data_IF_330341544848
#
_entry.id   IF_330341544848
#
_cell.length_a   1.000
_cell.length_b   1.000
_cell.length_c   1.000
_cell.angle_alpha   90.00
_cell.angle_beta   90.00
_cell.angle_gamma   90.00
#
_symmetry.space_group_name_H-M   'P 1'
#
loop_
_entity.id
_entity.type
_entity.pdbx_description
1 polymer ?
#
# COMPACT_ATOMS: atom_id res chain seq x y z
N UNK A 1 -0.27 -23.41 25.50
CA UNK A 1 1.32 -23.12 25.19
C UNK A 1 1.27 -22.32 23.85
N UNK A 2 0.90 -22.97 22.70
CA UNK A 2 1.21 -22.12 21.40
C UNK A 2 -0.35 -20.95 21.23
N UNK A 3 -1.32 -21.06 22.11
CA UNK A 3 -2.19 -19.76 21.93
C UNK A 3 -1.84 -18.96 23.12
N UNK A 4 -1.03 -19.33 24.63
CA UNK A 4 -0.64 -18.34 25.44
C UNK A 4 0.50 -17.67 25.15
N UNK A 5 1.20 -17.80 23.84
CA UNK A 5 2.19 -17.54 23.31
C UNK A 5 1.42 -16.64 22.32
N UNK A 6 0.34 -16.73 21.79
CA UNK A 6 0.38 -15.98 20.53
C UNK A 6 -0.59 -15.04 21.16
N UNK A 7 -1.23 -15.22 22.18
CA UNK A 7 -2.11 -14.12 23.07
C UNK A 7 -1.08 -13.08 23.63
N UNK A 8 -0.01 -13.75 23.88
CA UNK A 8 0.76 -12.34 24.62
C UNK A 8 2.28 -11.85 23.80
N UNK A 9 2.46 -12.33 22.72
CA UNK A 9 3.01 -12.01 22.02
C UNK A 9 3.08 -11.71 19.93
N UNK A 10 1.56 -11.96 20.23
CA UNK A 10 0.60 -11.69 18.65
C UNK A 10 1.06 -10.78 18.14
N UNK A 11 0.73 -9.43 19.24
CA UNK A 11 0.74 -7.91 18.55
C UNK A 11 2.21 -7.90 17.84
N UNK A 12 3.27 -8.68 18.28
CA UNK A 12 4.53 -8.19 17.71
C UNK A 12 4.74 -9.06 16.41
N UNK A 13 4.59 -9.87 16.37
CA UNK A 13 4.49 -10.81 14.98
C UNK A 13 3.89 -9.58 14.06
N UNK A 14 2.21 -9.34 14.76
CA UNK A 14 1.47 -8.05 13.60
C UNK A 14 2.12 -7.08 13.12
N UNK A 15 3.39 -6.50 14.32
CA UNK A 15 3.88 -5.26 13.65
C UNK A 15 4.81 -5.44 12.76
N UNK A 16 5.92 -6.62 12.94
CA UNK A 16 6.91 -7.07 12.11
C UNK A 16 6.18 -7.19 10.70
N UNK A 17 4.87 -8.49 10.71
CA UNK A 17 4.53 -8.45 9.38
C UNK A 17 4.04 -7.22 8.64
N UNK A 18 3.40 -6.13 9.36
CA UNK A 18 2.40 -5.34 9.10
C UNK A 18 3.82 -4.24 8.47
N UNK A 19 5.14 -3.86 9.18
CA UNK A 19 6.29 -2.90 8.52
C UNK A 19 7.03 -3.63 7.50
N UNK A 20 6.88 -5.36 7.35
CA UNK A 20 7.47 -5.76 6.08
C UNK A 20 6.65 -5.11 5.21
N UNK A 21 5.25 -5.65 5.08
CA UNK A 21 4.40 -5.41 4.26
C UNK A 21 4.58 -4.16 3.91
N UNK A 22 4.29 -2.56 4.84
CA UNK A 22 4.45 -1.22 3.94
C UNK A 22 6.19 -1.19 3.59
N UNK A 23 7.07 -1.70 3.82
CA UNK A 23 8.38 -2.16 2.95
C UNK A 23 8.17 -3.30 1.28
N UNK A 24 7.12 -3.68 0.96
CA UNK A 24 7.15 -4.19 -0.01
C UNK A 24 5.74 -3.47 -0.58
N UNK A 25 5.21 -2.19 -0.47
CA UNK A 25 4.07 -1.40 -0.91
C UNK A 25 5.11 -1.04 -2.25
N UNK A 26 5.87 -0.88 -2.37
CA UNK A 26 6.72 -0.21 -3.73
C UNK A 26 6.51 -1.53 -5.00
N UNK A 27 5.60 -2.41 -4.74
CA UNK A 27 4.79 -3.01 -5.97
C UNK A 27 3.92 -2.07 -6.18
N UNK A 28 2.99 -1.88 -5.09
CA UNK A 28 1.63 -1.01 -5.59
C UNK A 28 1.28 0.33 -6.24
N UNK A 29 2.99 0.68 -5.23
CA UNK A 29 3.46 2.09 -5.79
C UNK A 29 3.48 2.33 -7.08
N UNK A 30 5.26 1.51 -8.14
CA UNK A 30 5.30 1.30 -8.73
C UNK A 30 4.00 1.06 -10.41
N UNK A 31 3.05 0.10 -9.88
CA UNK A 31 1.61 0.20 -10.67
C UNK A 31 0.61 1.05 -10.50
N UNK A 32 0.35 2.40 -9.53
CA UNK A 32 0.19 3.36 -9.92
C UNK A 32 0.56 4.50 -10.77
N UNK A 33 2.05 3.90 -11.41
CA UNK A 33 3.03 4.68 -11.80
C UNK A 33 3.28 4.40 -13.39
N UNK A 34 2.41 3.25 -13.90
CA UNK A 34 2.74 2.10 -15.13
C UNK A 34 2.00 3.26 -15.96
N UNK A 35 1.16 3.93 -15.99
CA UNK A 35 0.79 5.11 -16.83
C UNK A 35 1.12 6.46 -17.19
N UNK A 36 2.26 6.82 -15.75
CA UNK A 36 2.94 8.01 -15.76
C UNK A 36 4.26 8.12 -16.33
N UNK A 37 4.83 6.74 -15.54
CA UNK A 37 6.36 6.50 -16.17
C UNK A 37 6.69 6.25 -17.45
N UNK A 38 5.95 5.36 -17.85
CA UNK A 38 6.18 4.61 -19.11
C UNK A 38 6.22 4.81 -20.47
N UNK A 39 5.41 6.15 -20.71
CA UNK A 39 5.13 7.07 -21.42
C UNK A 39 4.61 6.14 -22.79
N UNK A 40 5.52 5.63 -23.25
CA UNK A 40 5.35 4.70 -24.70
C UNK A 40 4.52 3.29 -24.45
N UNK A 41 4.06 2.58 -25.57
CA UNK A 41 4.17 1.04 -25.08
C UNK A 41 5.54 -0.25 -24.04
N UNK A 42 6.24 0.35 -24.49
CA UNK A 42 7.66 -0.39 -24.45
C UNK A 42 7.82 0.00 -22.99
N UNK A 43 7.75 1.64 -22.37
CA UNK A 43 8.11 1.26 -21.12
C UNK A 43 7.32 0.86 -20.08
N UNK A 44 5.84 0.69 -20.44
CA UNK A 44 4.93 0.44 -19.54
C UNK A 44 5.18 -1.06 -19.50
N UNK A 45 5.11 -1.76 -20.75
CA UNK A 45 5.15 -3.50 -20.16
C UNK A 45 6.48 -3.48 -19.61
N UNK A 46 7.67 -2.72 -19.69
CA UNK A 46 9.13 -2.82 -18.76
C UNK A 46 8.00 -2.37 -17.19
N UNK A 47 7.85 -1.36 -17.07
CA UNK A 47 7.60 -1.16 -15.76
C UNK A 47 6.43 -2.31 -15.09
N UNK A 48 5.49 -3.08 -15.55
CA UNK A 48 4.63 -4.02 -15.68
C UNK A 48 5.33 -5.43 -15.03
N UNK A 49 6.27 -5.59 -16.35
CA UNK A 49 7.65 -6.79 -15.98
C UNK A 49 8.28 -6.62 -14.59
N UNK A 50 8.49 -5.57 -14.36
CA UNK A 50 9.40 -5.72 -13.33
C UNK A 50 8.82 -5.48 -11.78
N UNK A 51 7.10 -5.11 -11.81
CA UNK A 51 6.64 -5.40 -10.74
C UNK A 51 6.16 -7.00 -10.65
N UNK A 52 5.96 -7.34 -11.64
CA UNK A 52 5.25 -8.76 -11.94
C UNK A 52 6.08 -9.90 -11.20
N UNK A 53 7.97 -9.40 -11.09
CA UNK A 53 8.86 -10.42 -10.60
C UNK A 53 8.28 -10.04 -8.96
N UNK A 54 7.73 -9.73 -8.70
CA UNK A 54 7.51 -8.88 -6.96
C UNK A 54 6.48 -9.13 -6.25
N UNK A 55 5.64 -9.37 -7.32
CA UNK A 55 4.10 -8.94 -6.49
C UNK A 55 3.87 -10.12 -5.58
N UNK A 56 4.54 -11.64 -5.95
CA UNK A 56 3.99 -12.68 -4.81
C UNK A 56 5.31 -12.36 -3.47
N UNK A 57 5.93 -11.63 -2.80
CA UNK A 57 6.23 -11.21 -1.92
C UNK A 57 5.31 -10.65 -1.01
N UNK A 58 4.69 -9.79 -1.99
CA UNK A 58 4.01 -8.82 -1.48
C UNK A 58 2.44 -9.36 -0.85
N UNK A 59 1.90 -10.32 -1.70
CA UNK A 59 0.69 -10.71 -1.50
C UNK A 59 0.86 -11.62 -0.11
N UNK A 60 2.03 -12.71 -0.22
CA UNK A 60 2.33 -13.63 0.58
C UNK A 60 2.38 -12.88 1.92
N UNK A 61 3.32 -11.45 2.18
CA UNK A 61 3.41 -10.98 3.51
C UNK A 61 1.56 -10.40 3.66
N UNK A 62 1.18 -10.31 2.62
CA UNK A 62 -0.41 -9.05 3.15
C UNK A 62 -1.28 -10.61 3.57
N UNK A 63 -1.09 -11.89 3.05
CA UNK A 63 -1.67 -13.12 3.76
C UNK A 63 -1.54 -13.37 4.99
N UNK A 64 0.13 -13.38 5.33
CA UNK A 64 0.40 -14.12 6.57
C UNK A 64 0.03 -12.62 7.91
N UNK A 65 0.11 -11.37 7.33
CA UNK A 65 -0.91 -10.07 8.15
C UNK A 65 -1.50 -10.19 8.53
N UNK A 66 -2.43 -10.79 7.37
CA UNK A 66 -4.13 -10.65 7.55
C UNK A 66 -4.48 -11.99 8.93
N UNK A 67 -3.76 -13.54 8.64
CA UNK A 67 -3.93 -14.22 9.54
C UNK A 67 -3.24 -13.76 11.01
N UNK A 68 -1.74 -13.45 10.71
CA UNK A 68 -1.41 -12.44 11.92
C UNK A 68 -2.36 -11.92 13.12
N UNK A 69 -3.34 -10.47 12.59
CA UNK A 69 -4.17 -10.05 12.68
C UNK A 69 -4.92 -10.73 13.25
N UNK A 70 -5.57 -11.68 12.60
CA UNK A 70 -7.25 -12.52 13.05
C UNK A 70 -7.02 -12.98 14.23
N UNK A 71 -5.53 -13.45 14.39
CA UNK A 71 -5.11 -14.86 15.73
C UNK A 71 -5.16 -13.07 16.94
N UNK A 72 -4.31 -12.26 16.90
CA UNK A 72 -4.15 -11.11 17.51
C UNK A 72 -5.35 -10.22 18.35
N UNK A 73 -5.73 -9.63 17.16
CA UNK A 73 -6.83 -9.06 17.38
C UNK A 73 -8.58 -9.51 16.38
N UNK A 74 -8.85 -10.19 16.65
CA UNK A 74 -10.03 -11.17 16.29
C UNK A 74 -11.19 -9.92 16.32
N UNK A 75 -11.84 -9.26 16.96
CA UNK A 75 -12.28 -7.83 17.11
C UNK A 75 -12.35 -7.53 15.83
N UNK A 76 -10.87 -7.46 15.27
CA UNK A 76 -11.23 -6.64 14.46
C UNK A 76 -11.94 -6.80 12.52
N UNK A 77 -12.12 -8.42 12.90
CA UNK A 77 -13.38 -8.84 11.49
C UNK A 77 -14.21 -9.24 12.28
N UNK A 78 -14.87 -8.51 13.25
CA UNK A 78 -16.49 -8.18 13.22
C UNK A 78 -17.04 -7.31 12.57
N UNK A 79 -17.65 -7.29 12.00
CA UNK A 79 -18.17 -5.92 10.74
C UNK A 79 -18.85 -5.41 12.00
N UNK A 80 -19.02 -5.08 13.39
CA UNK A 80 -19.84 -4.29 14.09
C UNK A 80 -18.38 -3.20 14.95
N UNK A 81 -17.01 -3.78 14.06
CA UNK A 81 -16.05 -2.77 14.58
C UNK A 81 -16.45 -1.30 13.20
N UNK A 82 -17.33 -1.76 12.96
CA UNK A 82 -17.56 0.21 12.05
C UNK A 82 -16.47 -0.09 10.38
N UNK A 83 -16.03 1.00 10.54
CA UNK A 83 -14.84 1.64 9.15
C UNK A 83 -13.62 0.30 9.06
N UNK A 84 -13.29 -0.04 10.17
CA UNK A 84 -11.80 -0.30 9.93
C UNK A 84 -12.42 -2.09 9.06
N UNK A 85 -13.75 -2.79 9.01
CA UNK A 85 -13.92 -4.08 8.85
C UNK A 85 -13.87 -3.79 6.98
N UNK A 86 -14.58 -2.71 6.76
CA UNK A 86 -14.85 -2.47 5.03
C UNK A 86 -13.67 -2.14 4.92
N UNK A 87 -12.39 -1.06 5.41
CA UNK A 87 -11.39 -0.84 4.53
C UNK A 87 -10.85 -2.04 4.43
N UNK A 88 -10.37 -3.22 5.12
CA UNK A 88 -10.12 -4.62 5.43
C UNK A 88 -10.87 -4.97 4.01
N UNK A 89 -11.54 -5.28 3.78
CA UNK A 89 -12.59 -5.81 2.85
C UNK A 89 -12.09 -5.41 1.28
N UNK A 90 -11.99 -4.34 1.39
CA UNK A 90 -11.16 -3.41 0.30
C UNK A 90 -9.96 -3.78 -0.11
N UNK A 91 -8.99 -3.30 1.23
CA UNK A 91 -7.70 -4.46 1.27
C UNK A 91 -7.50 -5.71 0.39
N UNK A 92 -8.20 -6.25 0.69
CA UNK A 92 -8.22 -7.58 0.79
C UNK A 92 -8.28 -8.14 -1.22
N UNK A 93 -9.66 -7.43 -1.44
CA UNK A 93 -10.55 -7.52 -2.64
C UNK A 93 -9.30 -6.76 -3.75
N UNK A 94 -8.45 -5.76 -2.95
CA UNK A 94 -7.11 -4.96 -4.19
C UNK A 94 -6.64 -5.90 -4.51
N UNK A 95 -5.89 -6.67 -3.12
CA UNK A 95 -4.75 -7.78 -3.39
C UNK A 95 -5.36 -8.95 -4.05
N UNK A 96 -6.44 -9.60 -4.09
CA UNK A 96 -7.06 -10.66 -4.96
C UNK A 96 -6.63 -10.04 -6.19
N UNK A 97 -7.61 -8.62 -6.43
CA UNK A 97 -8.09 -8.47 -8.36
C UNK A 97 -6.35 -8.45 -8.59
N UNK A 98 -5.31 -7.50 -7.97
CA UNK A 98 -3.74 -7.60 -8.52
C UNK A 98 -3.25 -8.97 -8.82
N UNK A 99 -3.56 -9.50 -7.86
CA UNK A 99 -2.80 -11.21 -7.99
C UNK A 99 -3.54 -11.61 -9.15
N UNK A 100 -4.81 -11.50 -9.61
CA UNK A 100 -5.48 -12.34 -10.71
C UNK A 100 -4.91 -11.30 -11.75
N UNK A 101 -5.02 -10.24 -11.70
CA UNK A 101 -4.21 -9.02 -13.16
C UNK A 101 -2.55 -10.06 -13.48
N UNK A 102 -1.98 -10.10 -12.50
CA UNK A 102 -0.63 -10.88 -12.67
C UNK A 102 -0.74 -12.07 -13.35
N UNK A 103 -1.57 -12.88 -12.89
CA UNK A 103 -1.67 -14.50 -13.59
C UNK A 103 -2.42 -14.56 -14.93
N UNK A 104 -3.09 -13.58 -14.98
CA UNK A 104 -3.68 -13.23 -16.75
C UNK A 104 -2.90 -12.10 -17.34
N UNK A 105 -2.11 -11.81 -16.92
CA UNK A 105 -1.65 -10.57 -17.98
C UNK A 105 -0.85 -11.50 -19.08
N UNK A 106 -0.86 -12.68 -19.30
CA UNK A 106 -0.27 -13.25 -20.80
C UNK A 106 -1.58 -13.42 -21.25
N UNK A 107 -2.63 -13.43 -20.80
CA UNK A 107 -3.74 -14.15 -21.30
C UNK A 107 -4.41 -12.54 -22.45
N UNK A 108 -4.40 -11.35 -21.51
CA UNK A 108 -4.95 -10.52 -21.65
C UNK A 108 -4.45 -9.03 -21.73
N UNK A 109 -4.01 -9.45 -22.99
CA UNK A 109 -2.96 -7.52 -23.81
C UNK A 109 -4.46 -6.48 -23.46
N UNK A 110 -4.79 -6.23 -22.85
CA UNK A 110 -5.61 -5.35 -22.92
C UNK A 110 -5.70 -4.29 -22.04
N UNK A 111 -6.38 -2.56 -22.28
CA UNK A 111 -6.32 -1.35 -22.00
C UNK A 111 -7.16 -2.00 -20.44
N UNK A 112 -8.01 -2.59 -20.04
CA UNK A 112 -8.72 -3.03 -18.94
C UNK A 112 -7.80 -3.47 -18.07
N UNK A 113 -6.66 -5.05 -18.25
CA UNK A 113 -6.34 -4.59 -17.20
C UNK A 113 -5.21 -3.95 -16.94
N UNK A 114 -4.65 -3.42 -17.43
CA UNK A 114 -4.04 -1.98 -17.10
C UNK A 114 -4.38 -0.92 -15.99
N UNK A 115 -6.03 -1.04 -16.53
CA UNK A 115 -7.19 0.07 -15.79
C UNK A 115 -6.98 -0.64 -14.04
N UNK A 116 -6.95 -2.19 -14.05
CA UNK A 116 -7.46 -2.59 -12.72
C UNK A 116 -5.84 -2.66 -11.90
N UNK A 117 -4.78 -2.39 -12.47
CA UNK A 117 -3.49 -3.06 -12.22
C UNK A 117 -2.79 -1.25 -11.57
N UNK A 118 -3.83 -0.65 -12.07
CA UNK A 118 -3.32 0.78 -11.66
C UNK A 118 -3.58 1.15 -10.94
N UNK A 119 -5.14 0.91 -11.03
CA UNK A 119 -6.43 1.17 -9.50
C UNK A 119 -6.35 0.30 -8.40
N UNK A 120 -5.53 -1.03 -8.11
CA UNK A 120 -5.00 -1.78 -7.20
C UNK A 120 -3.66 -0.78 -7.08
N UNK A 121 -2.87 -0.06 -7.85
CA UNK A 121 -1.89 0.38 -7.15
C UNK A 121 -2.11 2.21 -5.78
N UNK A 122 -3.58 2.32 -6.57
CA UNK A 122 -3.78 3.25 -5.50
C UNK A 122 -4.75 2.85 -4.26
N UNK A 123 -5.76 1.85 -4.59
CA UNK A 123 -6.94 1.39 -3.95
C UNK A 123 -5.73 0.82 -2.35
N UNK A 124 -5.17 -0.36 -2.97
CA UNK A 124 -3.70 -0.94 -1.96
C UNK A 124 -3.53 -0.24 -1.16
N UNK A 125 -2.32 0.65 -1.01
CA UNK A 125 -1.90 1.38 -0.23
C UNK A 125 -3.01 2.12 0.18
N UNK A 126 -4.08 2.60 0.22
CA UNK A 126 -4.86 3.98 0.77
C UNK A 126 -5.11 3.16 1.89
N UNK A 127 -6.10 2.01 0.98
CA UNK A 127 -7.03 1.14 2.56
C UNK A 127 -6.10 0.74 3.63
N UNK A 128 -4.85 0.06 3.21
CA UNK A 128 -3.88 -0.11 3.98
C UNK A 128 -4.08 0.90 5.22
N UNK A 129 -3.36 2.23 4.78
CA UNK A 129 -3.28 3.36 4.92
C UNK A 129 -4.22 4.39 5.87
N UNK A 130 -5.26 4.00 5.99
CA UNK A 130 -6.53 3.86 6.15
C UNK A 130 -6.99 3.17 6.95
N UNK A 131 -6.60 2.18 7.05
CA UNK A 131 -6.70 0.88 8.28
C UNK A 131 -6.26 1.18 9.30
N UNK A 132 -4.65 1.53 9.02
CA UNK A 132 -3.98 2.04 10.16
C UNK A 132 -4.42 2.84 11.52
N UNK A 133 -4.86 4.28 10.63
CA UNK A 133 -5.41 5.38 10.90
C UNK A 133 -6.48 4.74 12.08
N UNK A 134 -7.26 3.69 11.69
CA UNK A 134 -8.68 3.63 12.40
C UNK A 134 -8.50 2.67 13.63
N UNK A 135 -6.54 2.02 14.06
CA UNK A 135 -6.73 2.55 15.99
C UNK A 135 -6.41 3.01 16.52
N UNK A 136 -5.89 4.61 15.65
CA UNK A 136 -5.90 6.15 17.12
C UNK A 136 -6.97 6.96 16.52
N UNK A 137 -7.89 7.01 15.35
CA UNK A 137 -8.56 7.98 14.83
C UNK A 137 -9.77 7.22 14.76
N UNK A 138 -11.56 8.04 14.84
CA UNK A 138 -12.61 7.55 14.59
C UNK A 138 -12.99 8.76 13.46
N UNK A 139 -12.30 9.61 13.29
CA UNK A 139 -12.51 10.46 12.21
C UNK A 139 -12.32 10.26 10.77
N UNK A 140 -12.97 10.04 10.38
CA UNK A 140 -12.84 9.85 8.62
C UNK A 140 -12.21 10.62 7.87
N UNK A 141 -12.07 11.91 7.98
CA UNK A 141 -11.02 13.15 7.44
C UNK A 141 -9.62 12.51 7.55
N UNK A 142 -8.92 12.50 8.99
CA UNK A 142 -7.88 11.64 9.47
C UNK A 142 -7.63 10.29 9.00
N UNK A 143 -8.40 9.63 9.09
CA UNK A 143 -8.26 8.18 8.52
C UNK A 143 -7.54 8.10 7.29
N UNK A 144 -8.77 9.29 6.20
CA UNK A 144 -7.84 9.21 4.62
C UNK A 144 -7.04 10.01 4.58
N UNK A 145 -6.56 11.35 5.26
CA UNK A 145 -5.32 11.73 5.41
C UNK A 145 -4.02 10.88 5.65
N UNK A 146 -3.76 9.96 6.43
CA UNK A 146 -2.92 8.82 6.59
C UNK A 146 -2.79 7.70 5.29
N UNK A 147 -4.54 7.56 5.44
CA UNK A 147 -4.06 7.00 4.17
C UNK A 147 -3.49 7.32 2.78
N UNK A 148 -3.63 8.77 2.37
CA UNK A 148 -2.85 9.47 1.46
C UNK A 148 -1.39 9.51 1.68
N UNK A 149 -1.34 9.79 2.90
CA UNK A 149 0.43 9.22 3.53
C UNK A 149 0.78 8.26 2.75
N UNK A 150 0.18 7.18 3.44
CA UNK A 150 1.23 6.07 3.17
C UNK A 150 1.18 5.42 1.73
N UNK A 151 0.05 5.97 0.88
CA UNK A 151 0.04 6.31 -0.54
C UNK A 151 1.22 6.73 -1.54
N UNK A 152 1.42 8.00 -1.12
CA UNK A 152 2.52 8.40 -1.56
C UNK A 152 4.19 8.01 -0.97
N UNK A 153 3.73 7.57 -0.01
CA UNK A 153 5.38 6.56 0.95
C UNK A 153 5.44 5.58 -0.47
N UNK A 154 4.23 4.52 -0.54
CA UNK A 154 4.74 3.87 -1.55
C UNK A 154 4.96 4.16 -2.70
N UNK A 155 4.44 5.39 -3.55
CA UNK A 155 4.61 5.64 -4.69
C UNK A 155 6.31 6.38 -5.04
N UNK A 156 6.58 6.40 -3.50
CA UNK A 156 8.11 6.91 -3.49
C UNK A 156 9.07 5.84 -3.45
N UNK A 157 8.81 5.08 -3.01
CA UNK A 157 9.54 3.03 -2.99
C UNK A 157 9.45 2.84 -4.34
N UNK A 158 8.00 3.13 -4.98
CA UNK A 158 8.17 2.70 -6.35
C UNK A 158 8.90 3.17 -7.64
N UNK A 159 8.78 4.45 -7.07
CA UNK A 159 9.82 5.34 -7.96
C UNK A 159 11.51 4.74 -7.83
N UNK A 160 11.69 5.07 -6.79
CA UNK A 160 13.13 4.16 -6.43
C UNK A 160 13.16 3.12 -6.80
N UNK A 161 12.61 2.15 -6.89
CA UNK A 161 12.46 0.58 -7.37
C UNK A 161 12.64 0.80 -8.69
N UNK A 162 11.80 1.43 -9.63
CA UNK A 162 11.83 1.49 -11.35
C UNK A 162 13.22 2.50 -11.65
N UNK A 163 14.05 3.14 -11.14
CA UNK A 163 14.45 3.93 -11.19
C UNK A 163 16.09 3.12 -10.64
N UNK A 164 15.89 2.32 -9.81
CA UNK A 164 17.45 0.96 -9.96
C UNK A 164 17.34 0.08 -11.08
N UNK A 165 16.17 -0.08 -11.27
CA UNK A 165 16.09 -1.23 -12.10
C UNK A 165 16.23 -1.49 -13.40
N UNK A 166 15.80 0.16 -14.06
CA UNK A 166 16.02 0.40 -15.26
C UNK A 166 16.44 2.06 -15.49
N UNK A 167 17.70 1.36 -16.86
CA UNK A 167 18.64 2.10 -17.01
C UNK A 167 18.15 2.80 -18.60
N UNK A 168 17.26 3.96 -18.62
CA UNK A 168 16.57 4.58 -19.01
C UNK A 168 16.31 5.94 -18.94
N UNK A 169 17.15 7.13 -19.67
CA UNK A 169 17.28 7.87 -19.29
C UNK A 169 15.74 9.28 -19.08
N UNK A 170 14.75 8.81 -20.17
CA UNK A 170 13.47 9.37 -20.35
C UNK A 170 12.98 8.89 -18.93
N UNK A 171 12.69 7.58 -18.52
CA UNK A 171 12.23 7.35 -17.59
C UNK A 171 13.05 7.56 -16.60
N UNK A 172 13.91 7.77 -15.95
CA UNK A 172 14.52 8.61 -15.07
C UNK A 172 14.21 10.21 -14.88
N UNK A 173 13.84 10.92 -16.07
CA UNK A 173 14.10 12.35 -16.57
C UNK A 173 12.16 12.10 -15.47
N UNK A 174 11.66 11.62 -16.01
CA UNK A 174 9.88 11.61 -15.87
C UNK A 174 9.67 11.12 -14.10
N UNK A 175 10.49 10.08 -13.54
CA UNK A 175 10.53 9.14 -12.66
C UNK A 175 10.80 10.32 -11.40
N UNK A 176 12.27 11.44 -11.54
CA UNK A 176 12.71 12.21 -10.53
C UNK A 176 11.33 13.06 -10.54
N UNK A 177 10.82 14.00 -11.56
CA UNK A 177 9.66 15.05 -11.47
C UNK A 177 8.37 14.34 -10.12
N UNK A 178 8.27 13.15 -10.55
CA UNK A 178 6.78 12.49 -10.08
C UNK A 178 7.60 11.67 -8.10
N UNK A 179 8.86 11.43 -7.97
CA UNK A 179 9.31 11.64 -7.15
C UNK A 179 9.09 12.75 -6.15
N UNK A 180 9.50 14.00 -6.56
CA UNK A 180 9.81 15.28 -5.95
C UNK A 180 8.26 15.29 -5.39
N UNK A 181 7.32 15.44 -6.54
CA UNK A 181 5.41 15.35 -6.31
C UNK A 181 5.66 14.45 -5.60
N UNK A 182 5.54 13.91 -5.39
CA UNK A 182 5.02 12.40 -4.41
C UNK A 182 5.97 12.75 -2.95
N UNK A 183 6.93 13.06 -2.74
CA UNK A 183 7.76 13.02 -1.89
C UNK A 183 6.86 14.42 -0.73
N UNK A 184 6.61 15.74 -1.61
CA UNK A 184 6.04 16.56 -0.94
C UNK A 184 4.80 16.33 -0.55
N UNK A 185 3.67 15.67 -1.46
CA UNK A 185 2.91 15.45 -1.05
C UNK A 185 2.98 14.46 0.24
N UNK A 186 3.39 13.32 0.58
CA UNK A 186 3.89 12.73 1.90
C UNK A 186 4.15 13.39 2.88
N UNK A 187 4.90 14.14 2.91
CA UNK A 187 5.65 15.40 4.12
C UNK A 187 4.17 15.81 4.35
N UNK A 188 3.58 16.82 3.32
CA UNK A 188 2.04 17.47 3.77
C UNK A 188 1.04 16.23 4.44
N UNK A 189 0.71 15.43 3.98
CA UNK A 189 0.01 14.30 4.66
C UNK A 189 0.19 13.97 6.25
N UNK A 190 1.88 13.50 5.86
CA UNK A 190 2.25 12.96 7.15
C UNK A 190 2.37 14.01 8.62
N UNK A 191 2.78 15.37 7.72
CA UNK A 191 2.85 16.01 8.62
C UNK A 191 2.06 16.87 9.19
N UNK A 192 0.78 16.64 8.92
CA UNK A 192 -0.86 17.28 8.79
C UNK A 192 -1.64 16.51 9.92
N UNK A 193 -1.36 15.20 9.62
CA UNK A 193 -2.20 13.94 10.71
C UNK A 193 -1.12 13.47 11.49
N UNK A 194 -0.04 13.97 11.97
CA UNK A 194 1.15 13.86 13.16
C UNK A 194 0.94 15.23 14.02
N UNK A 195 0.49 16.28 13.71
CA UNK A 195 0.18 17.50 14.45
C UNK A 195 -1.43 17.73 14.62
N UNK A 196 -2.19 16.94 14.45
CA UNK A 196 -3.45 16.33 14.82
C UNK A 196 -3.44 15.70 15.30
N UNK A 197 -2.24 14.25 15.82
CA UNK A 197 -2.29 13.84 16.55
C UNK A 197 -1.94 14.44 18.14
N UNK A 198 -0.78 15.44 17.62
CA UNK A 198 -0.29 15.83 18.98
C UNK A 198 -1.25 17.03 19.54
N UNK A 199 -1.75 17.70 18.83
CA UNK A 199 -2.97 18.21 19.40
C UNK A 199 -4.48 17.72 20.10
N UNK A 200 -4.66 16.65 19.63
CA UNK A 200 -6.13 15.77 19.95
C UNK A 200 -5.05 15.17 21.55
N UNK A 201 -3.95 14.99 21.55
CA UNK A 201 -3.16 14.76 23.13
C UNK A 201 -3.25 15.07 23.92
N UNK A 202 -3.31 16.65 23.63
CA UNK A 202 -3.11 18.03 24.45
C UNK A 202 -1.51 18.36 24.60
N UNK A 203 -0.86 17.64 24.07
CA UNK A 203 0.97 17.67 24.24
C UNK A 203 1.00 19.24 23.58
N UNK A 204 0.04 19.87 23.51
CA UNK A 204 0.43 21.65 22.98
C UNK A 204 -0.35 22.52 24.02
N UNK A 205 -1.22 22.13 25.26
CA UNK A 205 -1.69 22.77 26.06
C UNK A 205 -0.77 23.05 27.42
#
# INVERSE_FOLDING_TARGET
>A
MIYEFLEQYGWLLVLVLGALLVCLMFVQGANSLVGSLGGDAEGRSLVIQLTARKWKYTFITFVLFGVALYFSFPQFYSPSVGGAFWLWMVAVCSFVLQTLCYIIQNALDSKTFRFFLVLNGYVGPLSLGSLLATFFEDDSLWVLVLGLAVFFLARIMGILYIMKEVDDADIHARARLRLTGSAIAFLVFFVAYFVHLLLKEGVAG
#
